data_IF_273325104301
#
_entry.id   IF_273325104301
#
_cell.length_a   1.000
_cell.length_b   1.000
_cell.length_c   1.000
_cell.angle_alpha   90.00
_cell.angle_beta   90.00
_cell.angle_gamma   90.00
#
_symmetry.space_group_name_H-M   'P 1'
#
loop_
_entity.id
_entity.type
_entity.pdbx_description
1 polymer ?
#
# COMPACT_ATOMS: atom_id res chain seq x y z
N UNK A 1 22.01 -30.84 -18.52
CA UNK A 1 23.04 -29.88 -17.85
C UNK A 1 21.63 -29.02 -18.07
N UNK A 2 20.65 -29.65 -16.69
CA UNK A 2 19.15 -28.25 -16.31
C UNK A 2 19.54 -28.52 -14.82
N UNK A 3 20.33 -27.88 -14.38
CA UNK A 3 20.59 -27.59 -12.64
C UNK A 3 21.08 -26.02 -12.27
N UNK A 4 21.45 -25.22 -13.27
CA UNK A 4 21.95 -23.88 -13.09
C UNK A 4 21.11 -23.42 -12.69
N UNK A 5 19.74 -23.12 -13.55
CA UNK A 5 18.81 -21.88 -13.33
C UNK A 5 18.21 -22.32 -12.48
N UNK A 6 17.50 -23.05 -11.26
CA UNK A 6 16.48 -23.12 -10.57
C UNK A 6 17.55 -22.35 -9.30
N UNK A 7 19.00 -22.40 -8.99
CA UNK A 7 19.47 -21.94 -7.89
C UNK A 7 19.77 -20.18 -7.95
N UNK A 8 19.45 -19.21 -9.22
CA UNK A 8 19.74 -18.19 -8.97
C UNK A 8 18.63 -17.94 -8.94
N UNK A 9 17.22 -18.45 -9.40
CA UNK A 9 16.15 -17.90 -9.26
C UNK A 9 15.44 -18.17 -7.95
N UNK A 10 16.06 -18.34 -7.04
CA UNK A 10 15.82 -18.82 -5.32
C UNK A 10 17.07 -17.58 -4.56
N UNK A 11 17.87 -17.77 -5.52
CA UNK A 11 18.92 -16.78 -5.15
C UNK A 11 18.45 -15.01 -5.00
N UNK A 12 17.34 -14.98 -6.48
CA UNK A 12 17.11 -13.50 -6.51
C UNK A 12 15.85 -13.68 -5.02
N UNK A 13 14.81 -14.47 -5.31
CA UNK A 13 13.62 -14.40 -4.53
C UNK A 13 14.39 -14.29 -3.15
N UNK A 14 15.22 -14.93 -2.82
CA UNK A 14 16.01 -14.64 -0.92
C UNK A 14 16.42 -13.40 -0.57
N UNK A 15 16.64 -12.82 -1.94
CA UNK A 15 17.45 -11.17 -1.65
C UNK A 15 16.03 -10.46 -1.92
N UNK A 16 15.39 -10.61 -2.70
CA UNK A 16 14.13 -9.63 -2.98
C UNK A 16 12.97 -9.72 -1.31
N UNK A 17 13.17 -11.03 -0.64
CA UNK A 17 12.79 -10.62 0.60
C UNK A 17 13.51 -9.91 1.94
N UNK A 18 14.65 -9.73 1.27
CA UNK A 18 15.81 -9.01 2.69
C UNK A 18 15.15 -7.76 2.93
N UNK A 19 14.77 -7.12 1.35
CA UNK A 19 14.77 -5.70 0.91
C UNK A 19 13.08 -5.38 1.74
N UNK A 20 12.15 -6.16 1.54
CA UNK A 20 10.95 -5.84 2.42
C UNK A 20 11.01 -5.46 4.10
N UNK A 21 11.61 -3.94 4.66
CA UNK A 21 11.44 -3.41 5.53
C UNK A 21 10.22 -2.80 5.90
N UNK A 22 9.16 -3.33 6.45
CA UNK A 22 7.39 -2.22 6.57
C UNK A 22 7.60 -1.51 7.82
N UNK A 23 7.76 -0.50 7.57
CA UNK A 23 8.04 0.58 9.02
C UNK A 23 6.52 0.65 9.33
N UNK A 24 6.25 1.02 10.33
CA UNK A 24 4.61 2.01 10.91
C UNK A 24 5.09 2.95 11.14
N UNK A 25 4.13 4.01 10.85
CA UNK A 25 4.26 5.17 11.45
C UNK A 25 2.46 6.19 11.56
N UNK A 26 2.06 6.43 12.95
CA UNK A 26 0.74 7.90 12.72
C UNK A 26 1.02 8.47 11.65
N UNK A 27 -0.21 8.49 11.06
CA UNK A 27 -0.35 9.51 9.63
C UNK A 27 -1.58 9.95 9.79
N UNK A 28 -2.00 11.19 10.05
CA UNK A 28 -2.92 12.24 10.46
C UNK A 28 -3.52 12.16 8.65
N UNK A 29 -5.10 12.39 8.47
CA UNK A 29 -6.06 11.50 7.71
C UNK A 29 -5.72 13.10 6.70
N UNK A 30 -5.27 14.55 7.03
CA UNK A 30 -4.61 15.65 6.51
C UNK A 30 -3.80 15.27 5.42
N UNK A 31 -2.93 14.62 6.40
CA UNK A 31 -1.38 14.44 5.71
C UNK A 31 -1.24 13.57 4.57
N UNK A 32 -2.09 12.28 4.63
CA UNK A 32 -2.49 11.48 3.66
C UNK A 32 -3.06 12.13 2.44
N UNK A 33 -4.03 13.20 2.54
CA UNK A 33 -4.81 13.64 1.63
C UNK A 33 -4.17 14.78 0.63
N UNK A 34 -2.86 15.32 1.39
CA UNK A 34 -2.26 16.26 0.86
C UNK A 34 -1.42 15.12 0.22
N UNK A 35 -0.80 14.18 0.67
CA UNK A 35 0.60 13.37 -0.50
C UNK A 35 -0.56 13.46 -1.81
N UNK A 36 -1.81 13.09 -1.35
CA UNK A 36 -2.93 12.73 -2.49
C UNK A 36 -2.95 13.69 -3.73
N UNK A 37 -2.80 14.87 -3.13
CA UNK A 37 -3.52 15.76 -4.00
C UNK A 37 -1.60 16.21 -4.51
N UNK A 38 -0.96 16.47 -3.74
CA UNK A 38 0.81 16.33 -4.43
C UNK A 38 1.33 15.42 -5.65
N UNK A 39 0.59 14.48 -5.39
CA UNK A 39 0.55 13.34 -6.36
C UNK A 39 1.55 12.32 -5.51
N UNK A 40 2.52 12.68 -4.48
CA UNK A 40 3.05 11.20 -4.34
C UNK A 40 2.49 10.42 -3.51
N UNK A 41 0.83 10.04 -3.10
CA UNK A 41 0.25 8.69 -3.22
C UNK A 41 -0.54 8.61 -4.37
N UNK A 42 -0.32 7.40 -4.49
CA UNK A 42 -0.79 6.83 -5.74
C UNK A 42 -2.43 5.78 -5.30
N UNK A 43 -3.22 5.98 -5.05
CA UNK A 43 -4.74 5.28 -4.74
C UNK A 43 -5.26 3.91 -5.94
N UNK A 44 -4.54 3.97 -6.81
CA UNK A 44 -4.79 3.05 -7.62
C UNK A 44 -3.75 2.44 -8.86
N UNK A 45 -3.04 1.82 -7.81
CA UNK A 45 -1.71 0.72 -8.51
C UNK A 45 -2.64 -0.18 -9.43
N UNK A 46 -1.39 -0.86 -10.53
CA UNK A 46 -2.06 -1.44 -11.55
C UNK A 46 -3.05 -2.36 -10.80
N UNK A 47 -2.06 -3.16 -9.94
CA UNK A 47 -2.55 -4.35 -8.79
C UNK A 47 -3.25 -4.37 -8.02
N UNK A 48 -4.37 -2.89 -7.86
CA UNK A 48 -5.36 -3.03 -7.03
C UNK A 48 -6.51 -3.54 -7.34
N UNK A 49 -7.48 -4.03 -6.31
CA UNK A 49 -8.54 -4.70 -6.73
C UNK A 49 -9.71 -3.41 -7.54
N UNK A 50 -10.37 -3.87 -8.05
CA UNK A 50 -12.01 -3.18 -9.15
C UNK A 50 -12.43 -2.74 -7.40
N UNK A 51 -12.61 -1.42 -7.48
CA UNK A 51 -13.43 -0.78 -6.30
C UNK A 51 -15.02 -1.74 -6.39
N UNK A 52 -14.84 -1.75 -5.41
CA UNK A 52 -16.22 -2.84 -5.11
C UNK A 52 -16.86 -2.44 -4.28
N UNK A 53 -17.22 -1.04 -3.57
CA UNK A 53 -18.05 -0.32 -2.71
C UNK A 53 -18.94 -0.34 -3.05
N UNK A 54 -20.27 -0.17 -2.23
CA UNK A 54 -21.60 0.60 -2.69
C UNK A 54 -21.36 2.07 -1.67
N UNK A 55 -21.98 2.65 -2.16
CA UNK A 55 -21.99 4.26 -1.11
C UNK A 55 -22.69 4.22 0.02
N UNK A 56 -23.61 3.19 0.67
CA UNK A 56 -23.55 2.69 1.85
C UNK A 56 -21.98 2.53 2.58
N UNK A 57 -21.51 1.58 2.21
CA UNK A 57 -20.27 1.15 2.60
C UNK A 57 -19.29 2.47 2.26
N UNK A 58 -19.31 3.46 1.75
CA UNK A 58 -18.53 4.54 1.71
C UNK A 58 -19.39 5.45 2.67
N UNK A 59 -20.16 5.47 2.75
CA UNK A 59 -20.64 6.74 4.04
C UNK A 59 -20.43 5.98 5.31
N UNK A 60 -20.43 4.49 5.38
CA UNK A 60 -20.39 4.12 6.90
C UNK A 60 -18.87 4.20 7.58
N UNK A 61 -17.69 3.95 6.33
CA UNK A 61 -16.21 4.58 6.83
C UNK A 61 -16.27 5.98 6.87
N UNK A 62 -16.68 7.02 6.25
CA UNK A 62 -16.56 8.39 6.53
C UNK A 62 -17.44 8.63 8.25
N UNK A 63 -18.54 7.78 8.56
CA UNK A 63 -19.14 7.97 9.77
C UNK A 63 -18.10 7.15 10.69
N UNK A 64 -17.42 6.39 10.57
CA UNK A 64 -16.49 5.94 11.60
C UNK A 64 -15.13 6.46 11.79
N UNK A 65 -14.73 7.53 10.82
CA UNK A 65 -13.93 8.29 10.87
C UNK A 65 -14.72 9.56 12.03
N UNK A 66 -15.65 10.09 11.21
CA UNK A 66 -16.44 11.16 12.27
C UNK A 66 -16.68 10.80 13.84
N UNK A 67 -16.80 9.08 14.46
CA UNK A 67 -16.76 8.71 15.41
C UNK A 67 -15.89 8.96 16.34
N UNK A 68 -14.72 8.28 15.74
CA UNK A 68 -13.32 8.45 15.95
C UNK A 68 -13.04 6.87 16.23
N UNK A 69 -13.62 5.88 15.75
CA UNK A 69 -13.45 4.41 15.55
C UNK A 69 -12.34 4.45 14.89
N UNK A 70 -11.89 3.21 15.85
CA UNK A 70 -10.33 3.23 15.58
C UNK A 70 -10.46 2.19 14.30
N UNK A 71 -9.14 2.93 12.95
CA UNK A 71 -9.54 2.33 11.67
C UNK A 71 -8.36 1.04 11.39
N UNK A 72 -8.32 -0.03 10.84
CA UNK A 72 -7.65 -0.46 10.59
C UNK A 72 -6.22 -0.05 9.96
N UNK A 73 -4.57 -0.40 10.10
CA UNK A 73 -3.62 0.11 9.32
C UNK A 73 -4.01 0.03 7.55
N UNK A 74 -3.18 0.90 6.79
CA UNK A 74 -3.20 0.97 5.50
C UNK A 74 -2.42 0.47 5.07
N UNK A 75 -1.83 -0.08 4.25
CA UNK A 75 -0.72 -0.66 3.94
C UNK A 75 -0.68 -0.03 2.52
N UNK A 76 1.12 0.75 2.20
CA UNK A 76 1.68 1.18 0.90
C UNK A 76 2.83 0.49 0.62
N UNK A 77 3.03 0.43 -0.77
CA UNK A 77 4.34 0.42 -1.47
C UNK A 77 4.90 1.52 -1.99
N UNK A 78 6.33 1.70 -1.34
CA UNK A 78 7.13 2.80 -1.24
C UNK A 78 8.01 2.55 -3.29
N UNK A 79 7.84 3.35 -4.04
CA UNK A 79 8.10 3.19 -5.61
C UNK A 79 9.32 4.10 -5.25
N UNK A 80 9.97 3.69 -6.53
CA UNK A 80 11.23 4.12 -7.31
C UNK A 80 10.82 5.77 -7.43
N UNK A 81 11.65 6.62 -6.49
CA UNK A 81 11.55 8.02 -6.47
C UNK A 81 10.15 8.65 -5.78
N UNK A 82 10.08 8.25 -4.92
CA UNK A 82 9.52 8.50 -3.58
C UNK A 82 7.96 8.69 -3.57
N UNK A 83 7.26 7.98 -4.70
CA UNK A 83 6.22 7.47 -4.63
C UNK A 83 5.48 6.63 -3.59
N UNK A 84 4.07 6.54 -2.92
CA UNK A 84 3.52 5.47 -2.31
C UNK A 84 2.55 4.91 -3.36
N UNK A 85 2.35 3.74 -3.55
CA UNK A 85 1.43 2.60 -4.25
C UNK A 85 0.74 2.05 -3.18
#
# INVERSE_FOLDING_TARGET
>A
MSKRHGNVLEGQVAEARRNISSDGYPMSIGELTNMYRDGELIIRPEFQRFYRWSDTQRSRLVESILLGIPMPSIFVAQAEGGKWE
#
